data_IF_517118595702
#
_entry.id   IF_517118595702
#
_cell.length_a   1.000
_cell.length_b   1.000
_cell.length_c   1.000
_cell.angle_alpha   90.00
_cell.angle_beta   90.00
_cell.angle_gamma   90.00
#
_symmetry.space_group_name_H-M   'P 1'
#
loop_
_entity.id
_entity.type
_entity.pdbx_description
1 polymer ?
#
# COMPACT_ATOMS: atom_id res chain seq x y z
N UNK A 1 6.84 21.55 2.56
CA UNK A 1 6.06 20.10 2.73
C UNK A 1 5.72 19.65 1.58
N UNK A 2 5.63 18.21 1.10
CA UNK A 2 4.70 17.77 -0.01
C UNK A 2 3.79 16.74 0.55
N UNK A 3 2.94 15.93 -0.41
CA UNK A 3 2.47 15.00 0.15
C UNK A 3 2.70 13.56 -0.87
N UNK A 4 3.17 12.43 -0.69
CA UNK A 4 3.46 11.41 -2.11
C UNK A 4 2.33 10.12 -1.22
N UNK A 5 1.71 9.54 -2.31
CA UNK A 5 0.74 7.60 -2.18
C UNK A 5 2.15 7.14 -2.74
N UNK A 6 2.76 6.36 -1.50
CA UNK A 6 3.96 5.58 -1.79
C UNK A 6 3.73 3.87 -1.84
N UNK A 7 3.74 3.33 -2.72
CA UNK A 7 3.44 1.70 -2.72
C UNK A 7 4.26 1.14 -1.85
N UNK A 8 5.56 1.63 -1.68
CA UNK A 8 6.38 1.02 -0.76
C UNK A 8 5.72 0.70 1.24
N UNK A 9 5.52 2.22 1.04
CA UNK A 9 5.00 2.37 2.76
C UNK A 9 3.72 1.79 3.27
N UNK A 10 2.51 1.00 1.37
CA UNK A 10 1.46 0.80 1.57
C UNK A 10 2.04 -1.27 2.06
N UNK A 11 2.91 -1.76 1.16
CA UNK A 11 3.97 -3.03 1.71
C UNK A 11 4.12 -2.95 2.82
N UNK A 12 5.16 -2.11 3.44
CA UNK A 12 5.32 -2.21 4.95
C UNK A 12 4.47 -1.79 5.73
N UNK A 13 3.32 -1.22 5.44
CA UNK A 13 2.70 -1.14 6.40
C UNK A 13 0.69 -2.79 6.67
N UNK A 14 1.12 -3.12 5.29
CA UNK A 14 -0.20 -4.00 5.32
C UNK A 14 0.65 -5.37 5.84
N UNK A 15 1.74 -5.49 5.12
CA UNK A 15 2.46 -7.03 5.50
C UNK A 15 2.74 -6.66 6.98
N UNK A 16 3.02 -5.74 7.59
CA UNK A 16 3.54 -5.74 9.02
C UNK A 16 1.66 -6.20 9.75
N UNK A 17 0.67 -5.29 9.03
CA UNK A 17 -0.79 -6.07 9.50
C UNK A 17 -0.96 -7.81 9.66
N UNK A 18 -0.66 -7.86 8.35
CA UNK A 18 -0.37 -9.59 8.23
C UNK A 18 0.64 -10.30 9.33
N UNK A 19 1.57 -10.14 9.48
CA UNK A 19 2.46 -10.32 10.46
C UNK A 19 2.04 -10.55 11.98
N UNK A 20 1.27 -9.07 12.15
CA UNK A 20 0.97 -9.18 13.66
C UNK A 20 -0.40 -9.91 14.39
N UNK A 21 -0.73 -11.09 13.71
CA UNK A 21 -2.08 -11.41 13.61
C UNK A 21 -3.51 -10.79 14.08
N UNK A 22 -3.15 -9.44 14.31
CA UNK A 22 -4.04 -8.84 15.09
C UNK A 22 -5.98 -8.84 14.15
N UNK A 23 -6.63 -8.75 14.93
CA UNK A 23 -7.83 -8.85 14.52
C UNK A 23 -8.04 -6.99 14.32
N UNK A 24 -7.83 -6.67 12.82
CA UNK A 24 -8.62 -5.12 12.08
C UNK A 24 -9.96 -5.23 11.78
N UNK A 25 -11.03 -4.65 12.44
CA UNK A 25 -12.14 -4.90 11.62
C UNK A 25 -11.83 -4.33 10.45
N UNK A 26 -11.63 -2.91 10.00
CA UNK A 26 -11.41 -2.37 9.03
C UNK A 26 -10.86 -3.42 7.91
N UNK A 27 -9.95 -3.97 8.10
CA UNK A 27 -8.97 -5.00 7.03
C UNK A 27 -9.69 -5.97 6.80
N UNK A 28 -10.63 -6.36 7.67
CA UNK A 28 -10.54 -7.90 7.94
C UNK A 28 -11.25 -8.97 6.68
N UNK A 29 -11.89 -7.89 5.42
CA UNK A 29 -12.43 -8.65 4.34
C UNK A 29 -10.82 -9.06 3.72
N UNK A 30 -9.89 -7.58 3.41
CA UNK A 30 -8.94 -8.01 2.84
C UNK A 30 -7.87 -9.18 3.64
N UNK A 31 -7.83 -9.03 5.22
CA UNK A 31 -7.17 -10.31 5.38
C UNK A 31 -7.70 -11.61 5.69
N UNK A 32 -9.15 -12.20 5.38
CA UNK A 32 -9.15 -12.92 5.06
C UNK A 32 -9.32 -13.41 3.47
N UNK A 33 -8.79 -13.18 2.35
CA UNK A 33 -8.81 -13.35 1.37
C UNK A 33 -7.03 -13.29 0.93
N UNK A 34 -6.36 -12.13 1.67
CA UNK A 34 -4.98 -12.04 1.61
C UNK A 34 -3.85 -13.43 2.08
N UNK A 35 -4.25 -13.27 3.63
CA UNK A 35 -3.67 -14.05 4.34
C UNK A 35 -3.30 -15.79 3.84
N UNK A 36 -4.54 -16.32 3.77
CA UNK A 36 -4.20 -17.80 2.60
C UNK A 36 -3.33 -17.71 2.05
N UNK A 37 -3.43 -16.65 0.29
CA UNK A 37 -2.54 -16.66 -0.38
C UNK A 37 -1.00 -16.61 -0.15
N UNK A 38 -0.94 -15.26 0.52
CA UNK A 38 0.14 -14.88 0.81
C UNK A 38 0.70 -16.51 1.62
N UNK A 39 0.52 -16.79 2.56
CA UNK A 39 1.06 -18.52 3.10
C UNK A 39 1.31 -19.47 1.93
N UNK A 40 0.16 -19.60 1.06
CA UNK A 40 0.37 -20.89 -0.36
C UNK A 40 1.66 -20.17 -0.61
N UNK A 41 2.10 -18.69 -1.20
CA UNK A 41 3.06 -18.35 -1.95
C UNK A 41 4.21 -18.20 -0.99
N UNK A 42 4.15 -18.80 0.12
CA UNK A 42 5.42 -18.94 1.26
C UNK A 42 6.10 -17.71 1.72
N UNK A 43 5.26 -16.46 1.35
CA UNK A 43 5.75 -15.17 1.17
C UNK A 43 5.62 -14.74 2.95
N UNK A 44 4.94 -15.21 3.72
CA UNK A 44 5.27 -15.10 4.79
C UNK A 44 6.22 -15.88 5.89
N UNK A 45 6.95 -16.44 4.98
CA UNK A 45 8.46 -16.79 5.67
C UNK A 45 9.79 -16.40 4.85
N UNK A 46 9.31 -15.57 3.84
CA UNK A 46 10.27 -14.97 3.05
C UNK A 46 11.33 -14.01 3.60
N UNK A 47 12.04 -12.96 2.77
CA UNK A 47 12.64 -11.52 3.10
C UNK A 47 11.61 -10.83 3.74
N UNK A 48 10.75 -10.49 3.44
CA UNK A 48 9.74 -9.44 3.67
C UNK A 48 9.51 -9.71 5.75
N UNK A 49 9.09 -11.16 5.78
CA UNK A 49 9.12 -11.72 6.67
C UNK A 49 10.14 -11.17 7.91
N UNK A 50 11.08 -11.63 7.85
CA UNK A 50 12.51 -11.18 8.38
C UNK A 50 12.76 -9.62 8.45
N UNK A 51 12.36 -8.78 7.31
CA UNK A 51 12.62 -7.86 7.29
C UNK A 51 11.14 -6.81 7.97
N UNK A 52 10.11 -6.97 8.12
CA UNK A 52 8.84 -6.30 8.17
C UNK A 52 8.72 -7.01 9.58
N UNK A 53 8.95 -7.04 10.56
CA UNK A 53 8.67 -7.61 11.78
C UNK A 53 7.31 -7.25 12.10
N UNK A 54 6.20 -7.78 12.42
CA UNK A 54 4.90 -7.24 13.58
C UNK A 54 4.92 -6.14 14.18
N UNK A 55 6.29 -5.81 15.17
CA UNK A 55 6.14 -4.23 15.61
C UNK A 55 7.45 -3.91 15.71
N UNK A 56 7.62 -3.17 16.28
CA UNK A 56 9.18 -2.26 16.21
C UNK A 56 9.92 -1.80 15.00
N UNK A 57 11.06 -1.84 14.68
CA UNK A 57 11.37 -0.93 13.96
C UNK A 57 11.39 -1.52 12.42
N UNK A 58 11.35 -1.03 11.61
CA UNK A 58 11.71 -1.46 10.05
C UNK A 58 12.51 -0.64 9.07
N UNK A 59 13.53 -1.32 8.63
CA UNK A 59 14.64 -1.06 8.08
C UNK A 59 14.17 -0.25 7.25
N UNK A 60 14.84 1.43 7.29
CA UNK A 60 14.84 2.25 6.08
C UNK A 60 14.97 2.34 4.93
N UNK A 61 15.72 1.76 4.35
CA UNK A 61 15.54 2.01 2.93
C UNK A 61 15.07 0.91 1.99
N UNK A 62 13.90 0.12 2.61
CA UNK A 62 12.58 -0.34 2.23
C UNK A 62 11.78 0.79 1.95
N UNK A 63 11.60 2.16 2.28
CA UNK A 63 10.70 2.99 2.02
C UNK A 63 11.45 4.50 1.60
N UNK A 64 12.44 4.37 -0.19
CA UNK A 64 13.04 4.95 -0.35
C UNK A 64 12.46 6.54 -0.17
N UNK A 65 12.70 7.99 -0.52
CA UNK A 65 11.91 8.87 -0.67
C UNK A 65 11.50 9.07 -2.34
N UNK A 66 10.03 9.14 -2.00
CA UNK A 66 9.33 9.13 -3.26
C UNK A 66 10.01 10.36 -4.36
N UNK A 67 10.32 10.23 -5.55
CA UNK A 67 10.63 11.41 -6.21
C UNK A 67 9.45 12.49 -6.65
N UNK A 68 8.65 11.83 -6.30
CA UNK A 68 7.01 12.57 -7.16
C UNK A 68 5.74 12.05 -6.58
N UNK A 69 4.42 12.92 -6.41
CA UNK A 69 3.48 12.71 -5.53
C UNK A 69 2.83 11.09 -5.82
N UNK A 70 2.95 10.51 -7.08
CA UNK A 70 2.55 9.39 -6.82
C UNK A 70 3.55 8.20 -7.93
N UNK A 71 4.71 7.95 -7.18
CA UNK A 71 5.75 6.75 -7.68
C UNK A 71 5.13 5.74 -8.05
N UNK A 72 5.45 5.15 -8.61
CA UNK A 72 4.92 3.32 -9.21
C UNK A 72 6.12 2.81 -8.19
N UNK A 73 5.23 1.18 -7.92
CA UNK A 73 5.83 0.39 -7.50
C UNK A 73 7.50 0.22 -8.20
N UNK A 74 7.75 0.16 -9.40
CA UNK A 74 9.26 -0.01 -10.32
C UNK A 74 10.12 0.57 -10.11
N UNK A 75 9.70 2.21 -9.70
CA UNK A 75 10.84 3.73 -9.38
C UNK A 75 11.12 2.99 -8.05
N UNK A 76 10.25 2.86 -7.04
CA UNK A 76 10.59 2.35 -5.78
C UNK A 76 11.11 1.43 -5.50
N UNK A 77 10.97 0.18 -6.21
CA UNK A 77 11.90 -0.89 -6.35
C UNK A 77 13.21 -1.08 -6.82
N UNK A 78 13.26 -0.01 -7.64
CA UNK A 78 14.81 0.66 -8.45
C UNK A 78 15.82 1.39 -7.37
N UNK A 79 14.93 1.92 -6.96
CA UNK A 79 15.63 2.97 -5.44
C UNK A 79 16.28 1.94 -4.50
N UNK A 80 15.07 0.82 -4.10
CA UNK A 80 15.61 -0.30 -3.07
C UNK A 80 17.16 -0.93 -3.74
N UNK A 81 16.60 -1.24 -5.05
CA UNK A 81 17.67 -2.02 -5.70
C UNK A 81 19.07 -1.32 -5.44
N UNK A 82 19.24 0.23 -5.88
CA UNK A 82 20.49 1.15 -5.89
C UNK A 82 20.30 1.42 -4.41
N UNK A 83 20.22 0.89 -3.45
CA UNK A 83 20.63 1.63 -1.63
C UNK A 83 22.11 1.07 -1.75
N UNK A 84 22.66 2.25 -1.04
CA UNK A 84 24.35 2.22 -0.95
C UNK A 84 24.36 1.01 0.18
N UNK A 85 25.13 -0.04 -0.17
CA UNK A 85 25.59 -1.38 1.18
C UNK A 85 25.86 -0.81 2.42
N UNK A 86 26.34 0.67 2.75
CA UNK A 86 26.35 0.91 4.17
C UNK A 86 25.79 1.25 4.89
N UNK A 87 24.16 2.32 4.12
CA UNK A 87 23.28 2.28 4.33
C UNK A 87 21.70 0.65 4.70
N UNK A 88 22.09 -0.13 3.93
CA UNK A 88 21.45 -1.36 4.44
C UNK A 88 22.32 -1.98 5.39
N UNK A 89 23.68 -1.90 6.00
CA UNK A 89 24.16 -2.69 6.65
C UNK A 89 23.72 -1.85 7.86
N UNK A 90 23.65 -0.80 7.97
CA UNK A 90 23.01 0.40 9.08
C UNK A 90 21.80 0.10 9.55
N UNK A 91 20.88 0.00 9.01
CA UNK A 91 19.78 -0.37 9.04
C UNK A 91 19.09 -1.87 9.27
N UNK A 92 20.15 -3.20 8.96
CA UNK A 92 19.93 -4.04 9.33
C UNK A 92 20.52 -4.10 10.83
N UNK A 93 21.94 -3.47 11.15
CA UNK A 93 22.37 -3.41 12.65
C UNK A 93 21.44 -2.89 13.73
N UNK A 94 20.54 -1.89 13.14
CA UNK A 94 19.44 -1.66 13.71
C UNK A 94 18.35 -2.33 13.80
N UNK A 95 18.00 -2.99 12.98
CA UNK A 95 16.92 -4.45 13.42
C UNK A 95 17.69 -5.41 14.39
N UNK A 96 18.65 -5.50 13.90
CA UNK A 96 19.29 -6.47 15.40
C UNK A 96 19.79 -6.07 16.75
N UNK A 97 19.63 -4.84 16.75
CA UNK A 97 19.39 -4.35 17.99
C UNK A 97 17.89 -4.00 18.09
N UNK A 98 17.26 -4.45 17.77
CA UNK A 98 15.74 -4.55 18.36
C UNK A 98 15.55 -6.14 18.34
N UNK A 99 15.76 -6.92 17.84
CA UNK A 99 15.82 -8.02 17.56
C UNK A 99 16.35 -9.16 18.58
N UNK A 100 17.55 -9.36 18.79
CA UNK A 100 18.72 -9.50 19.58
C UNK A 100 19.22 -10.29 18.42
N UNK A 101 19.14 -10.77 17.07
CA UNK A 101 19.82 -11.16 16.32
C UNK A 101 18.89 -11.23 14.37
N UNK A 102 20.09 -11.26 13.51
CA UNK A 102 19.91 -11.49 12.09
C UNK A 102 19.75 -12.96 11.95
N UNK A 103 18.47 -13.14 10.85
CA UNK A 103 18.51 -14.68 10.84
C UNK A 103 19.11 -14.84 9.61
N UNK A 104 18.87 -15.94 8.86
CA UNK A 104 20.09 -16.35 8.09
C UNK A 104 19.80 -15.34 6.50
N UNK A 105 18.65 -15.52 6.22
CA UNK A 105 18.71 -14.00 4.80
C UNK A 105 19.22 -13.08 5.06
N UNK A 106 18.94 -12.52 6.39
CA UNK A 106 19.37 -10.98 6.65
C UNK A 106 21.02 -10.86 6.92
N UNK A 107 21.45 -11.87 7.14
CA UNK A 107 23.20 -12.23 7.42
C UNK A 107 23.60 -12.25 5.89
N UNK A 108 22.98 -13.26 5.19
CA UNK A 108 23.57 -13.13 4.00
C UNK A 108 23.20 -11.78 2.79
N UNK A 109 22.31 -10.94 3.28
CA UNK A 109 22.33 -8.96 2.96
C UNK A 109 23.11 -8.66 3.25
N UNK A 110 23.64 -8.54 4.68
CA UNK A 110 24.33 -7.92 5.45
C UNK A 110 25.91 -7.81 4.61
N UNK A 111 25.83 -9.70 4.51
CA UNK A 111 27.19 -9.57 3.47
C UNK A 111 27.51 -8.92 2.29
N UNK A 112 26.46 -9.18 1.75
CA UNK A 112 26.36 -8.87 0.37
C UNK A 112 25.07 -8.54 -0.20
N UNK A 113 24.80 -6.62 0.40
CA UNK A 113 23.89 -6.15 0.17
C UNK A 113 23.64 -5.91 -1.58
N UNK A 114 24.26 -5.61 -2.40
CA UNK A 114 24.13 -5.76 -3.87
C UNK A 114 23.67 -6.76 -4.37
N UNK A 115 24.21 -7.94 -4.08
CA UNK A 115 23.72 -9.47 -4.93
C UNK A 115 22.30 -9.71 -4.07
N UNK A 116 21.96 -9.27 -3.12
CA UNK A 116 20.93 -9.74 -2.43
C UNK A 116 19.63 -8.81 -2.57
N UNK A 117 19.73 -7.32 -2.58
CA UNK A 117 18.32 -6.92 -2.85
C UNK A 117 17.69 -6.95 -4.36
N UNK A 118 17.71 -7.54 -5.15
CA UNK A 118 17.47 -8.04 -6.14
C UNK A 118 16.49 -9.29 -5.66
N UNK A 119 17.00 -10.17 -4.98
CA UNK A 119 15.36 -11.07 -4.34
C UNK A 119 14.72 -10.13 -3.23
N UNK A 120 15.31 -9.39 -2.45
CA UNK A 120 14.22 -8.52 -1.78
C UNK A 120 13.32 -8.10 -2.61
N UNK A 121 13.79 -7.32 -4.03
CA UNK A 121 12.80 -6.64 -4.70
C UNK A 121 11.70 -7.49 -5.25
N UNK A 122 12.23 -8.69 -5.88
CA UNK A 122 11.31 -10.02 -6.25
C UNK A 122 10.57 -10.12 -5.38
N UNK A 123 10.50 -10.58 -4.52
CA UNK A 123 9.66 -10.64 -2.81
C UNK A 123 8.72 -9.89 -3.19
N UNK A 124 8.83 -8.29 -3.05
CA UNK A 124 7.96 -6.91 -2.92
C UNK A 124 7.57 -7.49 -3.81
N UNK A 125 7.53 -7.54 -5.00
CA UNK A 125 6.83 -7.87 -6.25
C UNK A 125 5.65 -8.40 -6.28
N UNK A 126 5.98 -9.47 -5.86
CA UNK A 126 5.30 -11.05 -5.55
C UNK A 126 4.39 -10.83 -4.54
N UNK A 127 4.45 -10.24 -3.80
CA UNK A 127 3.65 -9.52 -2.19
C UNK A 127 2.78 -8.68 -3.08
N UNK A 128 2.81 -7.25 -4.00
CA UNK A 128 2.65 -6.39 -4.20
C UNK A 128 1.51 -7.15 -5.29
N UNK A 129 1.86 -7.85 -6.43
CA UNK A 129 0.62 -8.57 -7.01
C UNK A 129 -0.09 -8.68 -6.40
N UNK A 130 0.06 -10.09 -5.50
CA UNK A 130 -0.95 -11.03 -5.00
C UNK A 130 -1.87 -10.04 -3.80
N UNK A 131 -1.25 -9.62 -2.77
CA UNK A 131 -2.15 -8.64 -2.00
C UNK A 131 -2.17 -7.13 -1.84
N UNK A 132 -1.64 -6.24 -2.85
CA UNK A 132 -2.25 -4.88 -2.97
C UNK A 132 -2.70 -4.46 -4.38
N UNK A 133 -1.94 -5.22 -5.71
CA UNK A 133 -2.47 -4.45 -6.96
C UNK A 133 -3.76 -5.06 -7.08
N UNK A 134 -4.50 -5.79 -6.50
CA UNK A 134 -5.53 -6.64 -7.05
C UNK A 134 -6.53 -5.14 -6.22
N UNK A 135 -6.31 -4.30 -5.43
CA UNK A 135 -7.01 -3.53 -4.55
C UNK A 135 -6.40 -2.18 -4.93
N UNK A 136 -4.94 -2.24 -5.49
CA UNK A 136 -4.56 -0.22 -5.62
C UNK A 136 -5.85 0.50 -5.98
N UNK A 137 -5.89 0.21 -6.80
CA UNK A 137 -7.26 0.72 -7.50
C UNK A 137 -8.38 1.87 -5.85
N UNK A 138 -8.68 1.43 -5.32
CA UNK A 138 -9.52 1.53 -4.03
C UNK A 138 -8.66 2.03 -3.14
N UNK A 139 -7.24 1.47 -2.86
CA UNK A 139 -6.41 1.90 -1.65
C UNK A 139 -5.87 3.73 -2.54
N UNK A 140 -5.61 3.98 -3.64
CA UNK A 140 -5.43 5.11 -4.05
C UNK A 140 -6.48 5.90 -4.22
N UNK A 141 -7.65 5.49 -4.39
CA UNK A 141 -8.61 6.53 -4.11
C UNK A 141 -8.87 7.11 -2.88
N UNK A 142 -8.47 6.26 -1.71
CA UNK A 142 -8.54 6.61 -0.83
C UNK A 142 -7.86 7.39 0.05
N UNK A 143 -6.51 7.56 -0.48
CA UNK A 143 -4.97 8.17 -0.38
C UNK A 143 -5.33 9.22 -1.14
N UNK A 144 -5.28 9.20 -2.38
CA UNK A 144 -6.20 10.67 -2.90
C UNK A 144 -6.28 11.89 -2.56
N UNK A 145 -8.01 11.00 -2.30
CA UNK A 145 -9.06 11.91 -1.08
C UNK A 145 -8.42 12.69 -0.06
N UNK A 146 -7.37 11.74 0.65
CA UNK A 146 -7.04 12.36 1.94
C UNK A 146 -5.77 13.44 1.28
N UNK A 147 -4.86 13.44 0.50
CA UNK A 147 -3.93 14.19 -0.11
C UNK A 147 -4.49 15.57 -0.68
N UNK A 148 -6.00 15.22 -1.06
CA UNK A 148 -7.14 16.60 -1.46
C UNK A 148 -7.64 17.12 -0.50
N UNK A 149 -8.08 16.67 0.46
CA UNK A 149 -8.45 17.24 1.47
C UNK A 149 -7.57 17.60 2.27
N UNK A 150 -5.95 17.26 2.94
CA UNK A 150 -5.12 17.95 3.57
C UNK A 150 -4.08 19.26 2.60
N UNK A 151 -4.52 18.69 1.21
CA UNK A 151 -3.81 20.34 0.54
C UNK A 151 -4.52 21.25 0.35
N UNK A 152 -5.78 21.19 0.87
CA UNK A 152 -7.13 21.84 0.56
C UNK A 152 -7.01 22.67 1.93
N UNK A 153 -6.71 22.16 3.33
CA UNK A 153 -6.80 22.57 4.73
C UNK A 153 -5.71 23.50 4.82
N UNK A 154 -4.84 23.20 3.74
CA UNK A 154 -3.33 23.74 3.82
C UNK A 154 -3.25 24.84 3.35
N UNK A 155 -4.33 24.94 2.28
CA UNK A 155 -4.55 26.49 1.20
C UNK A 155 -5.08 27.43 2.22
N UNK A 156 -6.57 26.45 3.30
CA UNK A 156 -7.14 27.41 3.84
C UNK A 156 -6.77 28.25 5.19
N UNK A 157 -5.80 27.15 5.69
CA UNK A 157 -5.20 27.42 7.12
C UNK A 157 -4.19 27.20 7.53
N UNK A 158 -2.93 27.45 6.79
CA UNK A 158 -1.67 26.81 6.51
C UNK A 158 -1.21 25.90 7.19
N UNK A 159 -0.48 25.73 7.04
CA UNK A 159 0.55 24.14 7.60
C UNK A 159 0.26 23.50 8.92
N UNK A 160 0.76 24.65 10.03
CA UNK A 160 0.53 24.49 11.17
C UNK A 160 -0.94 23.73 11.40
N UNK A 161 -1.63 24.63 11.42
CA UNK A 161 -3.41 23.67 11.52
C UNK A 161 -3.25 21.82 11.31
N UNK A 162 -2.97 22.06 10.11
CA UNK A 162 -2.56 20.63 9.77
C UNK A 162 -2.24 19.50 10.21
N UNK A 163 -0.60 19.97 10.63
CA UNK A 163 0.09 19.13 11.82
C UNK A 163 -0.80 19.17 12.83
N UNK A 164 -1.66 20.13 13.32
CA UNK A 164 -2.07 20.13 14.59
C UNK A 164 -3.25 18.75 14.97
N UNK A 165 -3.92 19.10 13.75
CA UNK A 165 -4.89 18.05 13.48
C UNK A 165 -4.92 16.49 12.85
N UNK A 166 -3.56 16.57 12.39
CA UNK A 166 -2.97 15.44 11.80
C UNK A 166 -3.36 14.27 12.38
N UNK A 167 -2.22 14.41 13.83
CA UNK A 167 -2.68 12.87 14.81
C UNK A 167 -2.33 13.79 16.15
N UNK A 168 -2.74 13.24 17.15
CA UNK A 168 -2.02 13.32 18.74
C UNK A 168 -0.88 13.79 19.35
N UNK A 169 -0.11 12.79 18.29
CA UNK A 169 1.11 13.21 18.68
C UNK A 169 1.54 13.49 17.79
N UNK A 170 1.10 14.68 16.85
CA UNK A 170 1.79 15.30 15.80
C UNK A 170 1.27 17.02 17.00
N UNK A 171 2.65 18.03 16.78
CA UNK A 171 2.28 19.51 17.13
C UNK A 171 3.15 20.10 16.48
N UNK A 172 2.31 20.98 16.02
CA UNK A 172 3.38 22.38 15.53
C UNK A 172 3.23 24.23 16.38
N UNK A 173 4.85 24.62 16.52
CA UNK A 173 4.53 25.34 17.15
C UNK A 173 6.29 26.17 16.90
N UNK A 174 6.04 27.80 17.07
CA UNK A 174 7.12 27.87 16.28
C UNK A 174 8.11 27.87 15.63
N UNK A 175 7.37 27.17 14.16
CA UNK A 175 7.94 26.61 13.21
C UNK A 175 8.59 25.48 13.55
N UNK A 176 8.54 24.39 15.11
CA UNK A 176 8.94 23.38 14.73
C UNK A 176 7.64 22.37 14.91
N UNK A 177 8.14 21.11 14.29
CA UNK A 177 7.04 19.78 14.11
C UNK A 177 7.90 19.17 15.21
N UNK A 178 6.75 19.13 16.11
CA UNK A 178 7.01 18.39 17.08
C UNK A 178 6.51 16.96 16.95
N UNK A 179 6.92 15.84 17.30
CA UNK A 179 6.48 14.40 17.40
C UNK A 179 6.40 13.67 18.96
N UNK A 180 5.61 13.96 20.07
CA UNK A 180 5.62 13.66 21.02
C UNK A 180 6.21 11.65 21.01
N UNK A 181 6.75 11.66 22.21
CA UNK A 181 7.75 10.40 22.22
C UNK A 181 8.86 10.01 21.39
N UNK A 182 9.13 11.17 20.78
CA UNK A 182 10.67 11.13 19.85
C UNK A 182 11.54 11.80 20.41
N UNK A 183 12.50 11.48 20.78
CA UNK A 183 13.66 12.02 21.42
C UNK A 183 14.42 12.50 20.90
N UNK A 184 14.49 12.23 19.45
CA UNK A 184 15.51 13.05 18.79
C UNK A 184 15.02 14.27 17.97
N UNK A 185 16.24 15.32 18.20
CA UNK A 185 15.89 16.73 17.21
C UNK A 185 16.66 16.67 15.94
N UNK A 186 15.77 16.91 15.07
CA UNK A 186 16.22 17.19 13.65
C UNK A 186 17.12 18.57 13.43
N UNK A 187 17.84 18.84 13.24
CA UNK A 187 18.01 20.52 12.45
C UNK A 187 17.57 20.47 11.40
N UNK A 188 16.86 21.90 11.24
CA UNK A 188 16.33 22.35 9.24
C UNK A 188 17.12 21.81 8.41
N UNK A 189 18.14 22.28 8.79
CA UNK A 189 19.69 22.42 7.78
C UNK A 189 19.91 20.90 7.79
N UNK A 190 19.90 19.58 8.31
CA UNK A 190 19.60 18.53 7.73
C UNK A 190 18.75 17.82 7.37
N UNK A 191 17.39 18.12 7.50
CA UNK A 191 16.19 17.69 6.76
C UNK A 191 15.89 17.85 5.17
N UNK A 192 16.93 18.20 4.44
CA UNK A 192 17.04 18.34 3.22
C UNK A 192 15.62 19.10 2.46
N UNK A 193 15.23 18.56 1.25
CA UNK A 193 14.19 19.36 0.71
C UNK A 193 12.89 19.84 1.14
N UNK A 194 12.79 19.90 2.72
CA UNK A 194 11.43 19.71 3.69
C UNK A 194 11.02 18.36 3.94
N UNK A 195 9.46 18.02 4.55
CA UNK A 195 8.85 16.96 4.79
C UNK A 195 7.66 16.29 3.95
N UNK A 196 8.24 14.91 3.54
CA UNK A 196 7.36 14.27 3.09
C UNK A 196 5.89 13.83 3.85
N UNK A 197 4.87 13.86 3.45
CA UNK A 197 3.69 13.60 4.56
C UNK A 197 3.27 11.82 3.68
N UNK A 198 2.92 11.04 4.16
CA UNK A 198 2.87 10.09 3.67
C UNK A 198 1.17 9.34 4.30
N UNK A 199 0.50 9.16 3.68
CA UNK A 199 -1.17 8.41 3.90
C UNK A 199 -0.47 6.95 3.55
N UNK A 200 -1.57 6.56 4.52
CA UNK A 200 -1.37 5.08 4.39
C UNK A 200 -2.77 4.41 4.94
N UNK A 201 -3.05 3.54 3.90
CA UNK A 201 -4.41 2.77 4.47
C UNK A 201 -4.34 1.59 5.04
N UNK A 202 -2.97 1.01 4.84
CA UNK A 202 -2.70 0.06 6.24
C UNK A 202 -1.91 0.64 7.61
N UNK A 203 -1.69 1.53 7.44
CA UNK A 203 -1.27 2.36 8.79
C UNK A 203 -2.56 2.03 10.08
N UNK A 204 -1.80 1.50 10.88
CA UNK A 204 -1.88 1.88 12.63
C UNK A 204 -2.64 2.55 12.94
N UNK A 205 -2.85 3.31 14.24
CA UNK A 205 -3.48 4.21 14.80
C UNK A 205 -2.02 4.91 15.20
N UNK A 206 -0.72 4.55 14.89
CA UNK A 206 -0.40 5.38 15.35
C UNK A 206 0.77 6.01 14.40
N UNK A 207 2.10 6.57 14.27
CA UNK A 207 2.71 7.25 13.21
C UNK A 207 4.15 6.49 13.19
N UNK A 208 4.30 6.92 11.66
CA UNK A 208 6.21 6.01 11.36
C UNK A 208 6.79 6.92 11.16
N UNK A 209 7.98 7.51 11.19
CA UNK A 209 9.10 8.19 10.53
C UNK A 209 10.26 7.10 10.24
N UNK A 210 10.69 7.91 8.57
CA UNK A 210 11.84 7.94 7.93
C UNK A 210 12.87 9.22 8.28
N UNK A 211 14.37 9.38 8.76
CA UNK A 211 14.63 9.81 8.91
C UNK A 211 16.37 9.61 8.45
N UNK A 212 16.84 9.76 7.02
CA UNK A 212 17.67 9.03 6.45
C UNK A 212 18.52 9.85 5.69
N UNK A 213 19.09 11.21 6.13
CA UNK A 213 19.87 12.25 5.15
C UNK A 213 20.74 11.22 4.24
N UNK A 214 20.37 12.16 2.57
CA UNK A 214 20.05 13.43 2.11
C UNK A 214 18.67 13.55 1.93
N UNK A 215 17.97 12.67 1.89
CA UNK A 215 16.80 12.66 1.73
C UNK A 215 15.69 12.95 2.77
N UNK A 216 14.44 13.79 2.05
CA UNK A 216 14.02 14.36 3.06
C UNK A 216 13.08 13.78 4.17
N UNK A 217 13.17 14.24 5.30
CA UNK A 217 12.52 13.25 6.56
C UNK A 217 11.13 13.07 5.70
N UNK A 218 10.30 11.41 6.14
CA UNK A 218 8.70 11.05 5.86
C UNK A 218 7.85 11.17 7.25
N UNK A 219 6.07 11.23 7.15
CA UNK A 219 6.07 11.12 8.34
C UNK A 219 4.94 10.19 7.35
N UNK A 220 5.02 8.75 8.26
CA UNK A 220 3.88 8.07 7.32
C UNK A 220 2.18 8.56 8.66
N UNK A 221 1.54 8.30 7.74
CA UNK A 221 0.13 8.82 8.95
C UNK A 221 -0.98 7.86 8.30
N UNK A 222 -2.13 7.37 9.52
CA UNK A 222 -3.47 7.17 8.93
C UNK A 222 -4.34 7.59 7.98
N UNK A 223 -4.25 6.83 6.36
CA UNK A 223 -5.39 8.46 5.87
C UNK A 223 -6.93 7.91 6.21
N UNK A 224 -7.29 8.97 6.36
CA UNK A 224 -9.00 9.46 6.39
C UNK A 224 -9.44 8.83 5.05
N UNK A 225 -10.72 8.05 5.74
CA UNK A 225 -11.57 7.59 4.55
C UNK A 225 -11.25 6.20 4.85
N UNK A 226 -10.06 5.28 5.55
CA UNK A 226 -9.94 3.73 5.36
C UNK A 226 -11.38 3.02 5.91
N UNK A 227 -11.97 3.34 7.01
CA UNK A 227 -13.37 2.85 7.56
C UNK A 227 -14.04 2.66 6.57
N UNK A 228 -14.14 3.17 5.09
CA UNK A 228 -14.78 2.93 3.95
C UNK A 228 -14.32 1.96 2.85
N UNK A 229 -13.03 1.91 2.78
CA UNK A 229 -11.98 1.02 2.02
C UNK A 229 -12.60 -0.43 1.27
N UNK A 230 -13.20 -1.20 2.21
CA UNK A 230 -14.38 -2.19 2.24
C UNK A 230 -15.39 -2.39 2.03
N UNK A 231 -16.31 -1.49 2.34
CA UNK A 231 -17.36 -0.93 1.86
C UNK A 231 -18.09 -1.18 0.56
N UNK A 232 -19.16 -2.29 0.48
CA UNK A 232 -19.57 -2.43 -0.85
C UNK A 232 -20.12 -1.36 -1.19
N UNK A 233 -20.27 -0.73 -2.44
CA UNK A 233 -20.94 -0.10 -3.42
C UNK A 233 -21.76 -0.02 -3.86
N UNK A 234 -23.41 -0.07 -3.46
CA UNK A 234 -24.11 -0.14 -3.83
C UNK A 234 -24.38 0.35 -5.54
N UNK A 235 -24.55 -0.78 -6.72
CA UNK A 235 -24.44 0.46 -7.50
C UNK A 235 -26.05 0.32 -8.03
N UNK A 236 -26.66 1.88 -7.70
CA UNK A 236 -27.93 2.06 -7.62
C UNK A 236 -28.00 2.55 -9.17
N UNK A 237 -27.32 2.10 -10.07
CA UNK A 237 -27.77 2.40 -11.89
C UNK A 237 -27.27 1.36 -12.54
N UNK A 238 -27.29 0.04 -12.03
CA UNK A 238 -27.01 -1.40 -12.73
C UNK A 238 -28.08 -1.13 -13.94
N UNK A 239 -29.09 -0.61 -14.37
CA UNK A 239 -29.78 -0.74 -15.39
C UNK A 239 -29.12 0.42 -16.68
N UNK A 240 -28.28 1.08 -16.34
CA UNK A 240 -28.12 2.20 -17.63
C UNK A 240 -26.83 1.63 -17.70
N UNK A 241 -25.81 0.79 -17.04
CA UNK A 241 -24.79 -0.01 -17.25
C UNK A 241 -25.37 -1.39 -17.98
N UNK A 242 -26.42 -1.73 -17.99
CA UNK A 242 -26.97 -2.95 -18.33
C UNK A 242 -27.18 -2.33 -19.98
N UNK A 243 -27.76 -1.35 -20.08
CA UNK A 243 -27.59 -0.98 -21.46
C UNK A 243 -26.73 -0.89 -22.59
N UNK A 244 -25.52 -0.37 -21.86
CA UNK A 244 -24.32 -0.19 -22.43
C UNK A 244 -23.72 -1.31 -22.26
N UNK A 245 -23.24 -2.13 -21.36
CA UNK A 245 -22.37 -3.17 -21.68
C UNK A 245 -22.68 -4.09 -21.56
N UNK A 246 -24.24 -4.15 -21.06
CA UNK A 246 -25.11 -5.80 -21.46
C UNK A 246 -24.94 -6.18 -19.77
N UNK A 247 -25.82 -7.47 -19.87
CA UNK A 247 -26.00 -7.49 -18.64
C UNK A 247 -24.95 -8.50 -18.00
N UNK A 248 -24.46 -9.67 -18.50
CA UNK A 248 -23.41 -10.38 -17.94
C UNK A 248 -22.13 -9.39 -17.68
N UNK A 249 -21.74 -8.05 -18.65
CA UNK A 249 -20.69 -7.91 -18.15
C UNK A 249 -20.86 -6.80 -17.18
N UNK A 250 -21.98 -6.14 -16.88
CA UNK A 250 -22.24 -5.26 -15.69
C UNK A 250 -21.82 -6.49 -14.57
N UNK A 251 -22.74 -7.74 -14.77
CA UNK A 251 -23.24 -8.30 -13.26
C UNK A 251 -21.88 -8.62 -12.97
N UNK A 252 -20.85 -8.82 -13.75
CA UNK A 252 -19.45 -9.35 -13.12
C UNK A 252 -18.55 -7.91 -12.81
N UNK A 253 -18.55 -7.08 -13.70
CA UNK A 253 -18.13 -5.76 -12.83
C UNK A 253 -18.69 -5.89 -11.02
N UNK A 254 -20.24 -5.61 -11.08
CA UNK A 254 -20.76 -6.32 -9.70
C UNK A 254 -20.12 -7.05 -9.07
N UNK A 255 -19.59 -8.37 -9.38
CA UNK A 255 -19.34 -9.12 -8.43
C UNK A 255 -17.93 -8.74 -8.01
N UNK A 256 -17.50 -8.30 -8.58
CA UNK A 256 -15.52 -7.56 -8.58
C UNK A 256 -15.29 -6.67 -7.55
N UNK A 257 -16.53 -6.61 -6.84
CA UNK A 257 -16.53 -5.78 -5.78
C UNK A 257 -15.45 -6.02 -4.77
N UNK A 258 -15.09 -7.46 -5.08
CA UNK A 258 -13.28 -7.84 -4.84
C UNK A 258 -12.69 -8.66 -5.55
N UNK A 259 -11.80 -9.16 -5.84
CA UNK A 259 -10.74 -9.63 -6.51
C UNK A 259 -11.03 -10.72 -6.91
N UNK A 260 -11.20 -11.46 -7.81
CA UNK A 260 -11.62 -12.85 -7.93
C UNK A 260 -11.04 -13.67 -8.59
N UNK A 261 -11.33 -14.51 -9.03
CA UNK A 261 -10.46 -15.92 -9.97
C UNK A 261 -12.22 -15.59 -10.84
N UNK A 262 -11.82 -16.44 -12.27
CA UNK A 262 -12.88 -17.10 -13.28
C UNK A 262 -13.67 -17.88 -12.69
N UNK A 263 -12.91 -19.29 -11.95
CA UNK A 263 -13.76 -20.03 -11.09
C UNK A 263 -14.67 -19.50 -10.28
N UNK A 264 -14.26 -18.39 -9.38
CA UNK A 264 -15.33 -18.01 -8.25
C UNK A 264 -16.23 -17.04 -8.66
N UNK A 265 -15.88 -16.06 -10.19
CA UNK A 265 -16.63 -15.25 -10.42
C UNK A 265 -17.99 -16.17 -11.33
N UNK A 266 -17.65 -17.56 -11.56
CA UNK A 266 -18.55 -18.82 -12.49
C UNK A 266 -19.64 -18.91 -11.23
N UNK A 267 -18.72 -19.47 -10.04
CA UNK A 267 -19.38 -19.56 -8.88
C UNK A 267 -21.03 -18.50 -8.78
N UNK A 268 -20.29 -17.65 -8.07
CA UNK A 268 -21.18 -16.43 -7.97
C UNK A 268 -21.99 -16.24 -9.03
N UNK A 269 -22.01 -15.74 -9.76
CA UNK A 269 -22.91 -15.43 -10.76
C UNK A 269 -23.67 -16.42 -11.31
N UNK A 270 -23.25 -17.67 -11.80
CA UNK A 270 -24.07 -18.59 -12.29
C UNK A 270 -23.65 -18.73 -13.51
N UNK A 271 -23.10 -18.05 -14.38
CA UNK A 271 -22.14 -18.20 -15.93
C UNK A 271 -21.48 -19.23 -15.97
N UNK A 272 -21.48 -19.96 -17.43
CA UNK A 272 -20.35 -20.41 -17.52
C UNK A 272 -19.08 -20.49 -17.28
N UNK A 273 -17.62 -20.82 -16.74
CA UNK A 273 -16.31 -20.86 -17.40
C UNK A 273 -16.13 -19.97 -18.69
N UNK A 274 -16.41 -20.27 -19.72
CA UNK A 274 -16.50 -19.81 -20.98
C UNK A 274 -16.76 -18.17 -20.98
N UNK A 275 -18.21 -18.44 -20.77
CA UNK A 275 -19.01 -16.84 -20.43
C UNK A 275 -18.00 -16.06 -19.69
N UNK A 276 -17.75 -16.26 -18.71
CA UNK A 276 -17.19 -15.44 -17.96
C UNK A 276 -15.70 -14.90 -18.22
N UNK A 277 -14.88 -16.48 -19.23
CA UNK A 277 -13.55 -15.76 -19.24
C UNK A 277 -13.95 -14.72 -20.99
N UNK A 278 -14.39 -15.29 -21.49
CA UNK A 278 -15.04 -14.11 -23.03
C UNK A 278 -15.62 -12.82 -21.91
N UNK A 279 -16.40 -12.32 -21.14
CA UNK A 279 -16.62 -11.50 -20.87
C UNK A 279 -15.39 -10.46 -20.05
N UNK A 280 -14.83 -11.09 -19.30
CA UNK A 280 -13.47 -10.81 -18.78
C UNK A 280 -12.60 -9.81 -19.29
N UNK A 281 -12.13 -11.16 -20.57
CA UNK A 281 -11.18 -10.50 -21.69
C UNK A 281 -12.29 -9.51 -22.43
N UNK A 282 -13.02 -9.38 -22.91
CA UNK A 282 -13.97 -7.59 -23.35
C UNK A 282 -13.94 -6.78 -22.65
N UNK A 283 -13.89 -7.07 -20.75
CA UNK A 283 -13.96 -5.95 -19.65
C UNK A 283 -12.20 -5.39 -19.62
N UNK A 284 -11.22 -6.54 -19.63
CA UNK A 284 -10.16 -6.19 -19.64
C UNK A 284 -9.65 -5.16 -21.39
N UNK A 285 -9.85 -5.51 -22.04
CA UNK A 285 -9.56 -4.69 -23.43
C UNK A 285 -10.30 -3.33 -23.47
N UNK A 286 -11.14 -3.00 -22.87
CA UNK A 286 -12.12 -1.87 -22.48
C UNK A 286 -10.98 -0.62 -21.67
N UNK A 287 -10.27 -1.56 -20.49
CA UNK A 287 -10.19 -0.98 -19.15
C UNK A 287 -10.60 -0.86 -18.38
N UNK A 288 -11.54 -1.67 -18.03
CA UNK A 288 -12.61 -1.37 -16.91
C UNK A 288 -12.03 -3.21 -15.91
N UNK A 289 -11.24 -3.45 -16.35
CA UNK A 289 -10.54 -4.71 -15.70
C UNK A 289 -9.04 -5.16 -15.73
N UNK A 290 -8.38 -5.21 -14.46
CA UNK A 290 -7.02 -5.50 -14.94
C UNK A 290 -6.84 -7.39 -14.04
N UNK A 291 -5.85 -7.75 -14.47
CA UNK A 291 -5.60 -8.92 -14.43
C UNK A 291 -3.89 -9.52 -13.55
N UNK A 292 -4.36 -9.85 -12.25
CA UNK A 292 -3.22 -10.05 -11.63
C UNK A 292 -2.73 -11.23 -11.13
N UNK A 293 -1.60 -12.33 -11.42
CA UNK A 293 -0.63 -13.24 -11.22
C UNK A 293 -0.81 -13.47 -9.73
N UNK A 294 -1.79 -14.58 -9.13
CA UNK A 294 -1.02 -14.71 -7.77
C UNK A 294 -1.19 -16.26 -7.40
N UNK A 295 -0.06 -16.69 -7.47
CA UNK A 295 0.63 -18.00 -7.77
C UNK A 295 0.13 -18.65 -8.96
N UNK A 296 -0.96 -19.69 -8.76
CA UNK A 296 -1.30 -20.46 -10.09
C UNK A 296 -2.64 -20.21 -10.40
N UNK A 297 -3.20 -19.19 -9.85
CA UNK A 297 -4.42 -18.29 -10.47
C UNK A 297 -4.04 -17.01 -11.23
N UNK A 298 -4.94 -16.83 -11.65
CA UNK A 298 -4.95 -15.06 -12.09
C UNK A 298 -6.71 -14.51 -11.37
N UNK A 299 -6.37 -13.64 -10.77
CA UNK A 299 -7.28 -12.50 -9.75
C UNK A 299 -7.46 -11.55 -10.95
N UNK A 300 -8.75 -11.35 -10.97
CA UNK A 300 -9.04 -10.29 -12.02
C UNK A 300 -10.13 -8.84 -10.52
N UNK A 301 -9.85 -7.78 -10.82
CA UNK A 301 -9.75 -6.60 -10.37
C UNK A 301 -10.14 -5.28 -11.20
N UNK A 302 -11.17 -4.40 -10.74
CA UNK A 302 -11.60 -3.59 -10.87
C UNK A 302 -10.80 -2.28 -11.74
N UNK A 303 -10.64 -1.32 -12.57
CA UNK A 303 -9.62 -0.39 -12.75
C UNK A 303 -10.11 0.52 -12.01
N UNK A 304 -9.48 2.38 -11.55
CA UNK A 304 -10.27 3.24 -11.50
C UNK A 304 -11.38 3.51 -12.48
N UNK A 305 -11.25 3.37 -13.64
CA UNK A 305 -12.42 3.83 -14.62
C UNK A 305 -14.01 3.17 -14.31
N UNK A 306 -13.56 1.50 -13.77
CA UNK A 306 -14.60 0.66 -13.42
C UNK A 306 -15.20 1.35 -12.37
N UNK A 307 -14.65 1.33 -11.58
CA UNK A 307 -14.53 2.13 -9.77
C UNK A 307 -15.68 3.22 -10.39
N UNK A 308 -15.15 4.27 -10.95
CA UNK A 308 -15.53 5.76 -11.50
C UNK A 308 -17.00 5.64 -12.07
N UNK A 309 -16.96 4.78 -12.84
CA UNK A 309 -18.30 4.63 -14.16
C UNK A 309 -19.42 3.78 -12.90
N UNK A 310 -19.27 2.37 -12.19
CA UNK A 310 -19.80 1.96 -11.25
C UNK A 310 -20.60 3.34 -9.85
N UNK A 311 -19.89 3.97 -9.79
CA UNK A 311 -19.62 5.52 -8.60
C UNK A 311 -20.91 6.49 -9.18
N UNK A 312 -20.51 6.88 -10.41
CA UNK A 312 -21.31 7.63 -11.10
C UNK A 312 -22.82 7.24 -11.38
N UNK A 313 -23.21 6.23 -11.59
CA UNK A 313 -24.81 5.53 -12.21
C UNK A 313 -25.61 5.76 -11.04
N UNK A 314 -25.36 6.76 -10.12
CA UNK A 314 -26.49 7.11 -9.04
C UNK A 314 -27.39 7.80 -10.06
#
# INVERSE_FOLDING_TARGET
MRFAASPMWEVGTSFRLLASGAADPVHRRWLEQVRPRVAAAGLDRGWLAELIPSAGYCPDFLNPAPTGPAPTLREELAAIKAAPAGRVRQDLDHLAHHRGSLGPRLRSLYADPPARLGRVAEEIEAYWDLALAPYWARIRTVLDADIFHRARQVAEHGAGRLFNELHPLVGWDDNVLRLARRQRTLPRESSGAGLLLIPSAFKGPGLSTRVAPPDPPQLAYRARGVGTLWERRSVTGAAALVAVLGRSRTLLLTELDTPATTTELAHRTGMSMAGVSQSLTALRNAGFVTAHRAGRSVLYARTPVAESVLATSR
#
